data_IF_673717979297
#
_entry.id   IF_673717979297
#
_cell.length_a   1.000
_cell.length_b   1.000
_cell.length_c   1.000
_cell.angle_alpha   90.00
_cell.angle_beta   90.00
_cell.angle_gamma   90.00
#
_symmetry.space_group_name_H-M   'P 1'
#
loop_
_entity.id
_entity.type
_entity.pdbx_description
1 polymer ?
#
# COMPACT_ATOMS: atom_id res chain seq x y z
N UNK A 1 -28.98 7.31 -30.11
CA UNK A 1 -28.54 5.87 -30.10
C UNK A 1 -27.88 5.65 -28.11
N UNK A 2 -28.48 4.50 -27.88
CA UNK A 2 -28.09 4.12 -26.54
C UNK A 2 -27.42 2.67 -26.11
N UNK A 3 -26.03 2.80 -25.99
CA UNK A 3 -25.55 1.50 -25.73
C UNK A 3 -26.52 -0.10 -25.15
N UNK A 4 -26.56 -1.15 -25.16
CA UNK A 4 -27.30 -2.04 -24.92
C UNK A 4 -26.38 -2.72 -24.27
N UNK A 5 -26.85 -2.51 -22.97
CA UNK A 5 -25.63 -3.60 -21.46
C UNK A 5 -26.29 -4.76 -21.95
N UNK A 6 -25.38 -5.81 -22.09
CA UNK A 6 -25.37 -6.71 -22.86
C UNK A 6 -25.44 -7.63 -21.11
N UNK A 7 -26.43 -7.88 -20.60
CA UNK A 7 -26.34 -8.82 -19.10
C UNK A 7 -25.52 -9.61 -19.09
N UNK A 8 -24.70 -10.02 -17.90
CA UNK A 8 -23.41 -10.92 -17.98
C UNK A 8 -24.39 -12.28 -16.73
N UNK A 9 -25.64 -12.48 -17.70
CA UNK A 9 -26.51 -13.99 -17.16
C UNK A 9 -26.11 -14.60 -16.91
N UNK A 10 -24.38 -15.30 -16.82
CA UNK A 10 -24.21 -16.39 -16.20
C UNK A 10 -23.56 -15.96 -15.13
N UNK A 11 -23.06 -15.09 -15.03
CA UNK A 11 -22.67 -14.55 -13.04
C UNK A 11 -23.46 -14.29 -12.47
N UNK A 12 -24.57 -13.77 -13.01
CA UNK A 12 -26.03 -13.26 -11.85
C UNK A 12 -26.61 -14.76 -11.66
N UNK A 13 -26.78 -15.89 -12.57
CA UNK A 13 -27.11 -17.02 -12.18
C UNK A 13 -26.13 -17.80 -10.94
N UNK A 14 -24.68 -17.87 -11.34
CA UNK A 14 -23.60 -18.21 -10.47
C UNK A 14 -23.47 -17.68 -9.49
N UNK A 15 -24.16 -16.14 -8.96
CA UNK A 15 -24.38 -15.52 -7.87
C UNK A 15 -25.62 -15.81 -7.08
N UNK A 16 -26.54 -15.87 -7.80
CA UNK A 16 -27.86 -16.36 -7.05
C UNK A 16 -27.72 -17.81 -6.83
N UNK A 17 -27.47 -18.65 -7.33
CA UNK A 17 -26.58 -20.10 -7.15
C UNK A 17 -26.21 -20.41 -5.73
N UNK A 18 -25.16 -19.77 -5.82
CA UNK A 18 -24.23 -19.34 -4.79
C UNK A 18 -24.92 -19.18 -3.51
N UNK A 19 -25.65 -18.10 -3.12
CA UNK A 19 -26.39 -17.54 -2.40
C UNK A 19 -27.74 -18.67 -2.00
N UNK A 20 -27.98 -19.33 -2.93
CA UNK A 20 -29.24 -20.28 -2.37
C UNK A 20 -28.82 -21.32 -1.84
N UNK A 21 -27.15 -22.09 -1.77
CA UNK A 21 -26.56 -22.92 -1.64
C UNK A 21 -26.29 -22.71 -0.38
N UNK A 22 -25.54 -21.46 0.13
CA UNK A 22 -25.41 -21.65 1.35
C UNK A 22 -26.35 -21.32 2.18
N UNK A 23 -27.83 -20.74 1.88
CA UNK A 23 -28.86 -20.37 2.78
C UNK A 23 -29.44 -21.58 2.69
N UNK A 24 -29.23 -23.20 1.85
CA UNK A 24 -29.80 -24.32 2.03
C UNK A 24 -28.58 -24.93 3.31
N UNK A 25 -27.59 -25.00 3.04
CA UNK A 25 -26.65 -25.07 3.88
C UNK A 25 -26.75 -24.56 5.47
N UNK A 26 -27.73 -23.40 5.26
CA UNK A 26 -27.66 -23.02 6.67
C UNK A 26 -26.53 -22.00 7.33
N UNK A 27 -25.53 -21.42 5.75
CA UNK A 27 -24.12 -20.82 6.05
C UNK A 27 -24.69 -19.19 6.39
N UNK A 28 -24.01 -18.07 7.08
CA UNK A 28 -24.04 -17.27 7.07
C UNK A 28 -23.71 -15.98 5.71
N UNK A 29 -24.25 -15.17 5.00
CA UNK A 29 -24.34 -14.68 3.97
C UNK A 29 -22.67 -13.27 4.38
N UNK A 30 -21.79 -14.07 4.99
CA UNK A 30 -20.62 -13.58 5.36
C UNK A 30 -19.83 -13.12 3.72
N UNK A 31 -18.75 -12.48 3.70
CA UNK A 31 -18.32 -11.92 2.04
C UNK A 31 -16.79 -13.50 1.96
N UNK A 32 -16.48 -13.42 3.35
CA UNK A 32 -15.42 -14.57 3.12
C UNK A 32 -16.30 -15.86 2.95
N UNK A 33 -17.57 -16.32 3.24
CA UNK A 33 -18.18 -17.46 3.13
C UNK A 33 -18.36 -17.69 1.50
N UNK A 34 -18.91 -16.13 1.17
CA UNK A 34 -19.15 -16.20 -0.37
C UNK A 34 -18.46 -17.03 -1.75
N UNK A 35 -17.14 -16.27 -0.97
CA UNK A 35 -15.53 -16.38 -1.94
C UNK A 35 -15.59 -17.46 -1.55
N UNK A 36 -15.29 -18.69 -1.08
CA UNK A 36 -15.75 -19.96 -0.48
C UNK A 36 -16.55 -20.69 -2.03
N UNK A 37 -17.44 -20.80 -1.57
CA UNK A 37 -19.15 -21.13 -2.62
C UNK A 37 -18.65 -20.70 -4.17
N UNK A 38 -18.39 -19.40 -3.72
CA UNK A 38 -18.40 -18.72 -5.64
C UNK A 38 -16.94 -19.60 -6.19
N UNK A 39 -15.67 -19.22 -5.56
CA UNK A 39 -14.91 -20.55 -6.33
C UNK A 39 -15.06 -22.14 -6.66
N UNK A 40 -16.01 -22.21 -5.28
CA UNK A 40 -16.06 -23.80 -5.79
C UNK A 40 -17.50 -24.34 -6.76
N UNK A 41 -17.78 -23.45 -7.44
CA UNK A 41 -18.99 -22.97 -7.86
C UNK A 41 -18.95 -23.02 -9.46
N UNK A 42 -18.04 -21.76 -9.72
CA UNK A 42 -17.36 -21.12 -10.52
C UNK A 42 -16.49 -22.44 -10.94
N UNK A 43 -15.96 -23.26 -10.69
CA UNK A 43 -15.19 -24.29 -11.23
C UNK A 43 -13.57 -23.98 -11.18
N UNK A 44 -13.45 -22.92 -11.19
CA UNK A 44 -11.89 -22.72 -10.64
C UNK A 44 -10.71 -23.52 -10.38
N UNK A 45 -11.15 -24.33 -8.99
CA UNK A 45 -10.91 -25.13 -8.11
C UNK A 45 -11.33 -26.37 -8.03
N UNK A 46 -10.88 -27.18 -8.64
CA UNK A 46 -11.45 -28.78 -8.22
C UNK A 46 -11.32 -29.17 -6.37
N UNK A 47 -9.95 -29.09 -6.27
CA UNK A 47 -9.88 -29.74 -4.78
C UNK A 47 -10.82 -28.70 -4.11
N UNK A 48 -10.98 -27.87 -4.07
CA UNK A 48 -11.69 -27.09 -3.32
C UNK A 48 -13.49 -27.12 -3.40
N UNK A 49 -13.75 -27.34 -5.05
CA UNK A 49 -15.07 -27.69 -4.93
C UNK A 49 -15.26 -29.04 -4.45
N UNK A 50 -14.47 -30.27 -4.08
CA UNK A 50 -14.46 -31.14 -3.97
C UNK A 50 -14.81 -31.33 -2.01
N UNK A 51 -13.68 -30.38 -1.32
CA UNK A 51 -13.83 -30.09 -0.28
C UNK A 51 -15.17 -29.27 0.15
N UNK A 52 -16.42 -28.37 -0.05
CA UNK A 52 -17.46 -27.61 -0.36
C UNK A 52 -18.30 -29.10 -0.59
N UNK A 53 -18.43 -29.77 -0.85
CA UNK A 53 -18.94 -31.21 -1.33
C UNK A 53 -19.37 -31.87 -0.18
N UNK A 54 -18.37 -32.15 0.04
CA UNK A 54 -17.33 -33.06 1.63
C UNK A 54 -18.37 -32.66 2.70
N UNK A 55 -18.76 -30.90 3.00
CA UNK A 55 -19.17 -30.42 4.02
C UNK A 55 -20.84 -30.77 4.54
N UNK A 56 -20.81 -31.43 5.72
CA UNK A 56 -21.81 -31.72 6.19
C UNK A 56 -23.04 -30.54 6.09
N UNK A 57 -24.39 -31.20 6.46
CA UNK A 57 -25.31 -30.35 5.99
C UNK A 57 -26.29 -29.23 6.50
N UNK A 58 -25.15 -28.74 7.53
CA UNK A 58 -25.03 -27.77 8.40
C UNK A 58 -23.50 -27.60 8.52
N UNK A 59 -22.61 -26.65 7.97
CA UNK A 59 -21.42 -26.73 8.16
C UNK A 59 -21.05 -25.89 9.01
N UNK A 60 -20.67 -25.96 10.04
CA UNK A 60 -19.47 -25.01 11.21
C UNK A 60 -18.96 -23.92 10.70
N UNK A 61 -18.86 -22.49 11.46
CA UNK A 61 -17.95 -21.64 10.80
C UNK A 61 -16.39 -21.97 10.78
N UNK A 62 -16.29 -22.89 12.03
CA UNK A 62 -14.90 -23.69 12.02
C UNK A 62 -14.84 -24.30 10.28
N UNK A 63 -15.49 -25.48 10.26
CA UNK A 63 -15.08 -26.11 8.83
C UNK A 63 -14.95 -24.86 8.00
N UNK A 64 -15.91 -23.58 7.92
CA UNK A 64 -15.59 -23.01 6.70
C UNK A 64 -14.20 -21.96 6.75
N UNK A 65 -13.96 -21.73 7.80
CA UNK A 65 -12.84 -21.06 8.40
C UNK A 65 -11.50 -22.10 7.78
N UNK A 66 -11.37 -23.22 8.27
CA UNK A 66 -10.28 -24.08 7.84
C UNK A 66 -9.94 -24.27 5.94
N UNK A 67 -11.33 -24.31 5.79
CA UNK A 67 -11.52 -24.52 4.28
C UNK A 67 -10.56 -23.06 3.78
N UNK A 68 -11.16 -22.39 3.93
CA UNK A 68 -10.35 -20.92 3.88
C UNK A 68 -9.32 -20.90 4.14
N UNK A 69 -8.70 -21.12 5.33
CA UNK A 69 -7.21 -21.08 5.31
C UNK A 69 -6.57 -21.78 4.52
N UNK A 70 -6.77 -22.94 3.96
CA UNK A 70 -6.29 -24.31 3.23
C UNK A 70 -6.00 -23.36 1.80
N UNK A 71 -7.44 -23.17 1.45
CA UNK A 71 -7.42 -22.74 -0.40
C UNK A 71 -7.18 -21.23 -0.51
N UNK A 72 -7.37 -20.56 0.63
CA UNK A 72 -7.24 -19.07 0.05
C UNK A 72 -6.23 -18.61 1.08
N UNK A 73 -5.12 -19.26 1.54
CA UNK A 73 -4.12 -18.96 2.59
C UNK A 73 -3.79 -17.61 2.40
N UNK A 74 -3.14 -16.99 0.71
CA UNK A 74 -3.21 -15.77 0.56
C UNK A 74 -4.11 -14.88 0.56
N UNK A 75 -5.28 -15.36 0.36
CA UNK A 75 -6.41 -14.44 0.69
C UNK A 75 -7.21 -14.28 1.93
N UNK A 76 -7.18 -14.40 2.74
CA UNK A 76 -7.89 -15.22 4.30
C UNK A 76 -7.41 -14.82 5.43
N UNK A 77 -7.44 -13.76 5.80
CA UNK A 77 -7.15 -13.41 6.98
C UNK A 77 -5.75 -13.52 8.17
N UNK A 78 -5.82 -13.36 9.18
CA UNK A 78 -4.55 -12.85 10.01
C UNK A 78 -3.28 -12.33 8.76
N UNK A 79 -3.28 -13.25 7.88
CA UNK A 79 -2.13 -12.59 6.74
C UNK A 79 -2.65 -11.89 5.89
N UNK A 80 -3.64 -11.33 5.49
CA UNK A 80 -4.21 -9.97 4.74
C UNK A 80 -3.85 -8.44 5.84
N UNK A 81 -4.21 -9.25 7.40
CA UNK A 81 -3.83 -8.02 8.13
C UNK A 81 -2.64 -7.70 8.17
N UNK A 82 -1.64 -8.94 8.91
CA UNK A 82 -0.41 -8.67 9.66
C UNK A 82 0.42 -8.43 8.30
N UNK A 83 0.21 -8.76 6.90
CA UNK A 83 0.81 -8.42 6.07
C UNK A 83 0.99 -6.99 5.68
N UNK A 84 -0.34 -6.52 5.44
CA UNK A 84 -1.03 -4.98 5.32
C UNK A 84 0.41 -3.99 6.62
N UNK A 85 0.09 -4.93 8.03
CA UNK A 85 0.58 -4.01 9.19
C UNK A 85 2.48 -4.15 9.15
N UNK A 86 2.80 -5.07 8.08
CA UNK A 86 4.36 -5.55 7.62
C UNK A 86 4.59 -4.54 6.22
N UNK A 87 3.83 -4.58 6.05
CA UNK A 87 3.62 -3.31 4.55
C UNK A 87 3.52 -1.62 5.09
N UNK A 88 2.90 -1.69 6.06
CA UNK A 88 2.61 -0.58 6.81
C UNK A 88 3.83 -0.02 7.49
N UNK A 89 4.38 -0.67 8.14
CA UNK A 89 5.41 -0.40 9.42
C UNK A 89 6.78 -0.65 8.86
N UNK A 90 6.93 -1.43 6.95
CA UNK A 90 8.50 -0.96 6.30
C UNK A 90 8.47 0.68 5.48
N UNK A 91 6.97 0.75 5.28
CA UNK A 91 6.60 1.88 4.31
C UNK A 91 7.02 3.30 5.68
N UNK A 92 6.36 3.36 6.62
CA UNK A 92 6.23 3.74 7.76
C UNK A 92 8.52 3.87 7.85
N UNK A 93 8.88 3.56 7.85
CA UNK A 93 10.30 2.74 8.57
C UNK A 93 11.39 3.47 6.78
N UNK A 94 10.43 3.07 5.72
CA UNK A 94 11.29 4.04 4.58
C UNK A 94 10.92 5.53 4.47
N UNK A 95 9.47 5.94 4.85
CA UNK A 95 9.89 7.43 4.63
C UNK A 95 10.31 8.22 6.58
N UNK A 96 10.50 7.41 7.40
CA UNK A 96 11.54 8.14 8.69
C UNK A 96 12.86 7.79 8.19
N UNK A 97 13.32 6.99 7.39
CA UNK A 97 15.09 7.03 6.43
C UNK A 97 14.79 8.34 6.00
N UNK A 98 14.13 8.41 4.93
CA UNK A 98 14.45 9.67 3.89
C UNK A 98 14.13 10.79 4.61
N UNK A 99 13.20 11.37 5.68
CA UNK A 99 13.16 12.24 6.82
C UNK A 99 14.56 12.40 7.27
N UNK A 100 14.89 11.40 7.52
CA UNK A 100 16.31 11.49 8.46
C UNK A 100 17.62 11.58 7.31
N UNK A 101 17.42 11.54 6.45
CA UNK A 101 18.48 12.03 4.97
C UNK A 101 18.01 13.47 4.71
N UNK A 102 17.20 13.87 4.47
CA UNK A 102 16.46 15.18 4.09
C UNK A 102 17.32 16.27 5.35
N UNK A 103 16.77 16.01 6.54
CA UNK A 103 17.21 16.45 7.57
C UNK A 103 18.86 16.79 7.81
N UNK A 104 20.09 15.62 7.62
CA UNK A 104 21.59 15.55 7.38
C UNK A 104 21.65 16.58 6.01
N UNK A 105 20.80 16.35 5.31
CA UNK A 105 21.18 17.87 3.83
C UNK A 105 20.52 19.13 4.00
N UNK A 106 20.17 18.90 4.79
CA UNK A 106 19.74 20.56 5.22
C UNK A 106 20.72 21.05 6.39
N UNK A 107 20.76 20.34 7.49
CA UNK A 107 22.20 20.40 8.38
C UNK A 107 23.37 21.01 7.77
N UNK A 108 23.72 19.97 6.49
CA UNK A 108 25.19 20.32 5.57
C UNK A 108 24.82 21.43 5.57
N UNK A 109 23.77 21.79 4.70
CA UNK A 109 23.29 22.95 4.15
C UNK A 109 23.32 24.67 4.94
N UNK A 110 22.71 24.08 6.43
CA UNK A 110 22.93 25.25 7.08
C UNK A 110 25.00 25.85 7.57
N UNK A 111 25.41 24.31 7.80
CA UNK A 111 27.30 24.48 8.11
C UNK A 111 27.54 25.43 6.85
N UNK A 112 27.24 25.41 5.45
CA UNK A 112 27.69 26.37 4.65
C UNK A 112 27.39 27.81 4.70
N UNK A 113 25.80 27.98 5.05
CA UNK A 113 25.61 28.95 5.48
C UNK A 113 26.32 29.49 6.62
N UNK A 114 26.55 29.07 7.28
CA UNK A 114 27.46 29.52 8.87
C UNK A 114 28.89 30.02 8.83
N UNK A 115 29.09 28.98 7.91
CA UNK A 115 30.44 29.30 7.28
C UNK A 115 31.14 30.78 6.65
N UNK A 116 30.01 30.66 5.02
CA UNK A 116 29.78 31.79 5.00
C UNK A 116 29.66 32.77 5.39
N UNK A 117 28.60 33.13 6.51
CA UNK A 117 28.39 33.87 7.27
C UNK A 117 29.54 34.72 8.15
N UNK A 118 30.14 34.07 8.84
CA UNK A 118 31.34 34.19 9.28
C UNK A 118 32.79 34.33 8.44
N UNK A 119 32.56 33.70 6.97
CA UNK A 119 33.74 34.57 6.03
C UNK A 119 33.53 36.24 6.02
N UNK A 120 31.92 36.14 5.68
CA UNK A 120 31.96 37.46 5.84
C UNK A 120 31.93 38.75 6.59
N UNK A 121 31.84 38.01 7.41
CA UNK A 121 31.78 38.56 8.86
C UNK A 121 33.26 39.43 9.19
N UNK A 122 34.34 38.84 8.45
CA UNK A 122 35.82 39.50 8.82
C UNK A 122 36.31 40.49 7.24
N UNK A 123 35.68 41.88 7.62
CA UNK A 123 36.39 42.59 6.64
C UNK A 123 37.49 43.27 6.16
N UNK A 124 38.30 42.51 7.21
CA UNK A 124 39.80 42.62 6.41
C UNK A 124 40.39 42.93 5.35
N UNK A 125 39.32 41.43 4.86
CA UNK A 125 39.89 40.18 3.76
C UNK A 125 38.58 39.72 2.28
N UNK A 126 38.31 40.73 2.49
CA UNK A 126 37.10 40.35 1.51
C UNK A 126 37.83 41.30 0.08
N UNK A 127 37.90 40.08 -0.75
CA UNK A 127 38.85 40.61 -1.88
C UNK A 127 37.18 40.11 -3.12
N UNK A 128 36.95 40.29 -3.85
CA UNK A 128 35.90 39.84 -5.46
C UNK A 128 35.95 38.63 -5.52
N UNK A 129 37.18 38.06 -5.59
CA UNK A 129 37.23 36.53 -5.75
C UNK A 129 36.71 35.72 -5.09
N UNK A 130 36.81 36.28 -3.59
CA UNK A 130 36.48 35.33 -2.12
C UNK A 130 35.15 35.65 -2.32
N UNK A 131 34.13 36.85 -2.56
CA UNK A 131 32.41 36.78 -2.90
C UNK A 131 32.30 36.36 -3.90
N UNK A 132 32.81 36.16 -5.17
CA UNK A 132 32.67 35.18 -6.68
C UNK A 132 32.33 33.66 -6.01
N UNK A 133 33.53 33.40 -5.15
CA UNK A 133 33.21 31.77 -5.02
C UNK A 133 32.34 31.10 -3.86
N UNK A 134 31.89 32.21 -3.15
CA UNK A 134 31.29 32.02 -1.77
C UNK A 134 29.76 32.17 -3.04
N UNK A 135 29.45 33.65 -3.56
CA UNK A 135 27.97 33.20 -4.13
C UNK A 135 28.03 31.98 -5.30
N UNK A 136 29.02 31.64 -5.75
CA UNK A 136 29.15 30.32 -6.56
C UNK A 136 28.54 28.76 -5.46
N UNK A 137 29.44 28.76 -4.66
CA UNK A 137 29.08 27.74 -4.05
C UNK A 137 27.88 27.45 -2.84
N UNK A 138 27.20 29.13 -2.25
CA UNK A 138 25.85 28.61 -2.03
C UNK A 138 25.04 28.75 -3.28
N UNK A 139 25.05 28.90 -4.53
CA UNK A 139 24.10 29.19 -5.48
C UNK A 139 23.97 27.39 -5.36
N UNK A 140 25.05 26.65 -5.75
CA UNK A 140 25.75 25.27 -6.07
C UNK A 140 24.69 24.64 -5.27
N UNK A 141 24.89 24.87 -3.47
CA UNK A 141 24.62 23.89 -2.87
C UNK A 141 23.06 24.33 -2.20
N UNK A 142 22.40 25.91 -2.53
CA UNK A 142 21.03 25.73 -2.96
C UNK A 142 20.29 24.87 -3.80
N UNK A 143 21.12 25.09 -4.65
CA UNK A 143 20.27 24.46 -6.30
C UNK A 143 20.51 22.98 -5.57
N UNK A 144 21.13 22.71 -5.22
CA UNK A 144 21.52 21.22 -4.81
C UNK A 144 20.20 20.89 -3.62
N UNK A 145 20.21 21.39 -2.27
CA UNK A 145 19.37 21.15 -1.57
C UNK A 145 17.85 21.45 -2.27
N UNK A 146 17.63 22.34 -3.07
CA UNK A 146 15.82 22.37 -3.84
C UNK A 146 15.41 21.05 -4.68
N UNK A 147 16.33 20.68 -5.53
CA UNK A 147 16.49 19.54 -6.25
C UNK A 147 16.50 18.34 -5.26
N UNK A 148 16.96 18.38 -4.48
CA UNK A 148 16.98 16.77 -3.55
C UNK A 148 15.61 16.95 -2.65
N UNK A 149 15.14 18.37 -2.06
CA UNK A 149 13.79 18.49 -1.38
C UNK A 149 12.50 17.67 -2.16
N UNK A 150 13.07 18.31 -4.08
CA UNK A 150 11.85 18.02 -4.85
C UNK A 150 11.93 16.34 -5.06
N UNK A 151 13.07 15.61 -4.82
CA UNK A 151 13.23 14.34 -5.17
C UNK A 151 12.38 13.77 -4.24
N UNK A 152 12.71 14.18 -2.61
CA UNK A 152 12.02 13.59 -1.24
C UNK A 152 10.63 13.93 -1.14
N UNK A 153 9.92 15.02 -2.06
CA UNK A 153 9.00 15.31 -1.96
C UNK A 153 8.11 13.94 -3.16
N UNK A 154 8.71 13.94 -3.96
CA UNK A 154 8.49 13.23 -5.06
C UNK A 154 8.24 11.87 -4.43
N UNK A 155 8.82 11.07 -3.66
CA UNK A 155 9.13 9.62 -3.43
C UNK A 155 8.00 9.49 -2.02
N UNK A 156 8.06 10.80 -1.59
CA UNK A 156 6.92 10.45 -0.16
C UNK A 156 5.28 10.57 -0.90
N UNK A 157 5.52 11.13 -1.77
CA UNK A 157 3.94 11.35 -2.57
C UNK A 157 3.53 10.12 -2.93
N UNK A 158 4.44 9.31 -3.72
CA UNK A 158 4.59 8.15 -4.00
C UNK A 158 4.19 6.79 -2.81
N UNK A 159 4.88 6.74 -1.89
CA UNK A 159 5.02 6.16 -0.80
C UNK A 159 3.54 6.25 -0.34
N UNK A 160 3.17 7.49 0.01
CA UNK A 160 1.79 7.95 0.48
C UNK A 160 0.58 7.03 -0.52
N UNK A 161 0.92 7.23 -1.89
CA UNK A 161 0.09 7.14 -2.67
C UNK A 161 0.18 5.03 -2.67
N UNK A 162 1.15 4.35 -2.30
CA UNK A 162 1.21 2.84 -1.81
C UNK A 162 0.45 2.58 -0.11
N UNK A 163 0.25 3.53 0.65
CA UNK A 163 -0.32 3.51 1.93
C UNK A 163 -1.64 3.62 1.64
N UNK A 164 -2.56 4.46 0.81
CA UNK A 164 -3.92 4.60 0.59
C UNK A 164 -4.32 3.62 -0.16
N UNK A 165 -3.47 2.70 -1.34
CA UNK A 165 -3.95 1.71 -1.42
C UNK A 165 -4.10 0.34 -1.20
N UNK A 166 -3.20 0.10 0.23
CA UNK A 166 -3.10 -1.09 1.05
C UNK A 166 -4.22 -0.75 2.16
N UNK A 167 -4.68 0.65 2.28
CA UNK A 167 -5.48 0.98 3.28
C UNK A 167 -6.95 0.50 2.37
N UNK A 168 -7.09 1.21 1.37
CA UNK A 168 -8.21 0.42 0.09
C UNK A 168 -8.22 -1.04 0.70
N UNK A 169 -7.47 -1.52 0.26
CA UNK A 169 -7.84 -3.19 0.12
C UNK A 169 -8.23 -3.75 1.73
N UNK A 170 -7.55 -2.80 2.88
CA UNK A 170 -8.23 -3.53 3.74
C UNK A 170 -9.51 -2.78 4.07
N UNK A 171 -10.21 -2.25 3.84
CA UNK A 171 -11.49 -1.65 4.27
C UNK A 171 -12.80 -2.64 2.90
N UNK A 172 -12.24 -3.41 2.06
CA UNK A 172 -13.08 -4.24 1.34
C UNK A 172 -13.05 -5.25 2.02
N UNK A 173 -11.86 -5.74 3.09
CA UNK A 173 -11.95 -7.10 3.46
C UNK A 173 -12.12 -7.03 5.33
N UNK A 174 -12.69 -5.63 5.28
CA UNK A 174 -13.81 -5.46 6.40
C UNK A 174 -15.53 -6.14 6.75
#
# INVERSE_FOLDING_TARGET
>A
MQPAFVPNDRNTDIASTVVATMRQLGVLGLPRNYEIFYEALSGSNHELSLAVVSLSNRPTQEELDRIGRTFFAQHHGPGIVEHARDVIAKELEDIASLLRSERSHIEEYGRILDETSSGLGNRSMLSQDLLQKIVTAMSAATNSTIDHGRQVASTLSEKTAELESVKSKLEEYK
#
